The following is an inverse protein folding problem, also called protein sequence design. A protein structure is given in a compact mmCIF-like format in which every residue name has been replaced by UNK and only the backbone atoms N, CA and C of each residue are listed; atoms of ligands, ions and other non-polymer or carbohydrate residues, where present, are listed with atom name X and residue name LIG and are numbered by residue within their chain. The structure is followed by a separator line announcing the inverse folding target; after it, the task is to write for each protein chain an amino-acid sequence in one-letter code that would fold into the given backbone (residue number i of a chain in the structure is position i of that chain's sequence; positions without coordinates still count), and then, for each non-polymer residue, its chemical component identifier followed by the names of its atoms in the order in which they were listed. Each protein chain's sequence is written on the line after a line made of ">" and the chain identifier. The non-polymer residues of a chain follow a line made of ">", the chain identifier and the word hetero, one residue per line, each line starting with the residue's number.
data_IF_216504195916
#
_entry.id   IF_216504195916
#
_cell.length_a   1.000
_cell.length_b   1.000
_cell.length_c   1.000
_cell.angle_alpha   90.00
_cell.angle_beta   90.00
_cell.angle_gamma   90.00
#
_symmetry.space_group_name_H-M   'P 1'
#
loop_
_entity.id
_entity.type
_entity.pdbx_description
1 polymer ?
#
# COMPACT_ATOMS: atom_id res chain seq x y z
N UNK A 1 21.79 12.15 -31.70
CA UNK A 1 22.07 10.70 -30.93
C UNK A 1 22.38 11.08 -30.01
N UNK A 2 20.63 11.72 -29.01
CA UNK A 2 21.28 11.77 -27.57
C UNK A 2 21.50 10.59 -26.29
N UNK A 3 22.75 10.91 -26.20
CA UNK A 3 23.05 10.30 -24.56
C UNK A 3 21.72 9.65 -24.13
N UNK A 4 21.30 8.38 -24.29
CA UNK A 4 20.82 8.02 -23.27
C UNK A 4 21.70 7.80 -21.50
N UNK A 5 21.14 8.23 -20.65
CA UNK A 5 21.41 8.01 -19.75
C UNK A 5 22.21 6.97 -19.42
N UNK A 6 23.53 6.69 -19.28
CA UNK A 6 24.06 5.44 -19.41
C UNK A 6 24.30 4.41 -17.99
N UNK A 7 23.26 5.21 -16.63
CA UNK A 7 23.20 4.66 -15.41
C UNK A 7 22.05 5.42 -14.57
N UNK A 8 20.81 4.61 -14.42
CA UNK A 8 20.17 5.11 -13.46
C UNK A 8 20.34 6.25 -12.25
N UNK A 9 19.62 7.25 -11.92
CA UNK A 9 20.02 8.29 -11.40
C UNK A 9 20.11 7.17 -9.92
N UNK A 10 21.24 8.06 -8.79
CA UNK A 10 21.89 7.14 -7.31
C UNK A 10 20.00 6.96 -6.76
N UNK A 11 19.81 6.68 -6.46
CA UNK A 11 18.46 6.62 -5.75
C UNK A 11 18.34 6.76 -4.41
N UNK A 12 18.04 8.21 -4.23
CA UNK A 12 17.73 8.25 -2.85
C UNK A 12 17.85 7.50 -1.54
N UNK A 13 18.15 7.65 -0.41
CA UNK A 13 17.95 6.63 0.54
C UNK A 13 16.26 6.60 0.73
N UNK A 14 15.64 5.75 1.27
CA UNK A 14 14.80 5.37 2.12
C UNK A 14 14.30 5.78 2.99
N UNK A 15 13.35 7.35 3.47
CA UNK A 15 13.55 7.96 4.90
C UNK A 15 11.88 7.56 5.30
N UNK A 16 12.08 7.20 6.35
CA UNK A 16 10.50 7.36 7.46
C UNK A 16 9.94 8.91 7.70
N UNK A 17 8.76 8.97 6.77
CA UNK A 17 8.59 10.65 7.10
C UNK A 17 7.65 10.97 8.25
N UNK A 18 6.70 9.73 8.75
CA UNK A 18 6.01 10.17 9.29
C UNK A 18 5.61 8.70 10.04
N UNK A 19 5.50 8.81 11.66
CA UNK A 19 4.78 7.52 12.23
C UNK A 19 3.48 7.54 13.05
N UNK A 20 2.82 6.87 12.50
CA UNK A 20 1.52 6.77 13.34
C UNK A 20 1.23 5.64 14.45
N UNK A 21 0.97 5.77 15.80
CA UNK A 21 1.44 6.55 16.44
C UNK A 21 2.68 7.29 15.82
N UNK A 22 2.76 8.86 16.66
CA UNK A 22 4.14 9.72 16.80
C UNK A 22 4.71 8.94 17.87
N UNK A 23 6.15 9.15 17.68
CA UNK A 23 7.19 8.42 19.14
C UNK A 23 6.64 9.32 20.10
N UNK A 24 6.35 8.66 21.04
CA UNK A 24 6.15 9.31 22.66
C UNK A 24 4.49 9.88 22.61
N UNK A 25 3.82 9.63 21.42
CA UNK A 25 2.15 9.83 22.21
C UNK A 25 1.79 9.65 22.88
N UNK A 26 0.92 10.29 24.01
CA UNK A 26 0.31 9.90 24.95
C UNK A 26 -1.21 9.30 25.49
N UNK A 27 -1.77 9.45 24.06
CA UNK A 27 -3.20 9.07 23.82
C UNK A 27 -3.69 8.00 22.59
N UNK A 28 -2.85 6.59 21.91
CA UNK A 28 -3.55 6.43 21.21
C UNK A 28 -4.69 5.35 21.12
N UNK A 29 -5.13 5.49 20.31
CA UNK A 29 -6.64 4.83 20.31
C UNK A 29 -6.34 2.86 20.51
N UNK A 30 -6.90 2.43 21.47
CA UNK A 30 -6.69 1.28 21.81
C UNK A 30 -6.81 0.57 20.64
N UNK A 31 -8.56 0.88 19.15
CA UNK A 31 -8.33 0.07 18.36
C UNK A 31 -7.88 0.54 17.01
N UNK A 32 -6.62 1.54 17.61
CA UNK A 32 -5.75 2.07 16.31
C UNK A 32 -4.97 0.76 15.61
N UNK A 33 -4.67 1.52 14.29
CA UNK A 33 -3.45 0.73 13.72
C UNK A 33 -2.64 1.70 13.74
N UNK A 34 -1.58 0.42 13.64
CA UNK A 34 0.19 1.60 13.30
C UNK A 34 0.29 1.73 12.04
N UNK A 35 0.54 3.17 11.81
CA UNK A 35 1.43 3.30 10.50
C UNK A 35 3.00 3.64 10.54
N UNK A 36 3.52 3.29 9.61
CA UNK A 36 5.23 3.83 9.30
C UNK A 36 5.04 4.17 7.89
N UNK A 37 4.69 5.67 7.46
CA UNK A 37 4.90 6.12 6.50
C UNK A 37 6.44 6.10 5.68
N UNK A 38 6.57 5.91 4.58
CA UNK A 38 8.19 6.05 3.72
C UNK A 38 8.12 7.18 2.52
N UNK A 39 9.64 7.96 2.43
CA UNK A 39 9.64 9.02 1.40
C UNK A 39 9.24 8.36 -0.37
N UNK A 40 9.11 6.84 -0.64
CA UNK A 40 9.19 6.50 -1.24
C UNK A 40 8.39 5.22 -2.00
N UNK A 41 7.96 4.58 -2.63
CA UNK A 41 7.60 3.24 -2.81
C UNK A 41 8.30 1.85 -2.02
N UNK A 42 7.71 1.45 -1.37
CA UNK A 42 8.37 -0.15 -0.44
C UNK A 42 8.11 -1.45 -1.74
N UNK A 43 9.15 -2.09 -1.61
CA UNK A 43 8.93 -3.73 -2.39
C UNK A 43 8.08 -4.31 -1.36
N UNK A 44 7.07 -4.74 -1.24
CA UNK A 44 6.51 -6.00 -0.69
C UNK A 44 7.10 -6.97 -0.45
N UNK A 45 8.17 -7.31 -1.73
CA UNK A 45 8.70 -9.03 -1.48
C UNK A 45 9.76 -9.02 -0.66
N UNK A 46 10.51 -7.84 -0.01
CA UNK A 46 11.54 -7.85 0.58
C UNK A 46 10.81 -7.51 2.63
N UNK A 47 9.55 -7.28 2.33
CA UNK A 47 9.01 -7.12 4.02
C UNK A 47 8.40 -8.81 4.55
N UNK A 48 9.94 -9.31 5.26
CA UNK A 48 9.42 -10.68 6.06
C UNK A 48 8.77 -10.25 7.58
N UNK A 49 8.40 -11.75 8.60
CA UNK A 49 7.44 -11.63 9.27
C UNK A 49 8.14 -10.83 10.86
N UNK A 50 9.16 -10.93 10.83
CA UNK A 50 10.09 -9.84 11.67
C UNK A 50 10.52 -9.19 11.52
N UNK A 51 10.06 -8.24 10.56
CA UNK A 51 10.78 -7.28 10.47
C UNK A 51 10.68 -5.73 11.05
N UNK A 52 8.89 -5.54 11.00
CA UNK A 52 8.09 -4.72 11.99
C UNK A 52 6.76 -5.40 13.14
N UNK A 53 7.29 -5.16 14.72
CA UNK A 53 6.56 -6.27 15.56
C UNK A 53 6.28 -5.44 16.48
N UNK A 54 5.24 -5.59 17.20
CA UNK A 54 4.40 -4.55 18.20
C UNK A 54 4.70 -5.25 19.63
N UNK A 55 5.20 -5.07 20.42
CA UNK A 55 5.74 -5.17 22.05
C UNK A 55 4.88 -4.27 23.11
N UNK A 56 4.94 -4.45 24.13
CA UNK A 56 5.03 -4.40 25.55
C UNK A 56 6.07 -4.96 26.78
N UNK A 57 7.08 -3.95 27.22
CA UNK A 57 7.50 -4.72 27.78
C UNK A 57 8.90 -5.85 27.47
N UNK A 58 8.56 -6.83 27.54
CA UNK A 58 9.40 -8.28 27.27
C UNK A 58 8.04 -9.16 26.49
N UNK A 59 7.11 -8.63 26.34
CA UNK A 59 5.99 -9.16 25.30
C UNK A 59 5.71 -9.21 23.93
N UNK A 60 5.62 -9.66 22.89
CA UNK A 60 5.53 -9.71 21.46
C UNK A 60 4.00 -9.70 21.63
N UNK A 61 3.43 -9.26 20.35
CA UNK A 61 2.23 -8.97 20.12
C UNK A 61 1.44 -9.36 18.58
N UNK A 62 0.44 -10.11 18.59
CA UNK A 62 0.32 -10.37 17.40
C UNK A 62 -0.44 -9.65 16.74
N UNK A 63 0.41 -9.11 15.79
CA UNK A 63 -0.36 -8.14 14.37
C UNK A 63 -0.38 -8.25 13.17
N UNK A 64 -1.35 -8.33 12.31
CA UNK A 64 -1.34 -8.46 10.49
C UNK A 64 -0.43 -6.88 10.45
N UNK A 65 0.00 -7.53 9.51
CA UNK A 65 1.35 -6.26 8.66
C UNK A 65 0.49 -5.85 7.42
N UNK A 66 0.45 -5.25 6.88
CA UNK A 66 -0.07 -4.71 5.49
C UNK A 66 1.12 -3.78 4.77
N UNK A 67 1.40 -3.53 3.43
CA UNK A 67 2.29 -2.85 2.80
C UNK A 67 0.68 -2.15 1.65
N UNK A 68 0.49 -1.14 2.36
CA UNK A 68 -0.01 0.01 1.00
C UNK A 68 1.03 0.37 0.36
N UNK A 69 0.98 0.06 -0.84
CA UNK A 69 1.65 1.07 -1.75
C UNK A 69 1.52 2.51 -2.39
N UNK A 70 -0.01 2.45 -1.88
CA UNK A 70 -0.71 4.15 -2.17
C UNK A 70 -1.60 4.15 -0.47
N UNK A 71 -1.26 5.21 -0.19
CA UNK A 71 -2.10 5.32 1.46
C UNK A 71 -2.93 5.70 1.31
N UNK A 72 -3.99 4.45 0.88
CA UNK A 72 -5.33 4.11 1.14
C UNK A 72 -6.64 4.36 2.34
N UNK A 73 -6.18 3.72 3.05
CA UNK A 73 -6.53 3.75 4.33
C UNK A 73 -6.44 5.17 5.00
N UNK A 74 -7.48 4.95 5.82
CA UNK A 74 -7.05 7.05 7.04
C UNK A 74 -5.52 6.43 7.82
N UNK A 75 -4.89 7.05 8.11
CA UNK A 75 -3.69 7.29 9.31
C UNK A 75 -4.57 6.66 10.25
N UNK A 76 -4.15 5.33 11.31
CA UNK A 76 -3.82 5.19 12.28
C UNK A 76 -5.32 4.49 12.55
N UNK A 77 -6.49 4.62 11.97
CA UNK A 77 -7.73 4.15 11.79
C UNK A 77 -7.54 2.65 10.78
N UNK A 78 -8.17 1.42 11.74
CA UNK A 78 -8.75 0.53 11.31
C UNK A 78 -10.26 0.29 10.02
N UNK A 79 -10.95 1.48 9.98
CA UNK A 79 -12.66 1.41 9.68
C UNK A 79 -12.49 2.66 8.82
N UNK A 80 -11.75 3.35 8.56
CA UNK A 80 -11.89 4.62 7.79
C UNK A 80 -10.68 4.16 6.26
N UNK A 81 -11.31 4.77 5.41
CA UNK A 81 -10.41 5.10 3.73
C UNK A 81 -9.85 6.61 4.17
N UNK A 82 -9.16 6.67 3.46
CA UNK A 82 -8.31 8.40 2.83
C UNK A 82 -9.00 8.81 2.44
N UNK A 83 -9.05 10.36 2.73
CA UNK A 83 -10.05 11.27 1.95
C UNK A 83 -8.88 11.48 0.99
N UNK A 84 -8.21 11.40 1.01
CA UNK A 84 -6.66 11.98 0.15
C UNK A 84 -5.17 11.20 0.36
N UNK A 85 -4.52 10.74 -0.33
CA UNK A 85 -3.26 10.93 -0.82
C UNK A 85 -2.00 11.17 0.80
N UNK A 86 -1.69 10.84 1.90
CA UNK A 86 -1.51 11.55 2.91
C UNK A 86 0.00 10.98 3.16
N UNK A 87 0.50 9.65 2.83
CA UNK A 87 1.75 9.71 2.45
C UNK A 87 2.48 10.20 1.08
N UNK A 88 4.00 10.41 0.86
CA UNK A 88 4.25 10.57 -0.39
C UNK A 88 4.66 9.61 -0.95
N UNK A 89 5.18 8.35 -0.02
CA UNK A 89 5.89 6.98 -0.83
C UNK A 89 4.37 5.88 -0.04
N UNK A 90 5.18 4.76 0.06
CA UNK A 90 4.35 3.72 0.80
C UNK A 90 4.18 3.76 1.92
N UNK A 91 3.21 2.92 2.59
CA UNK A 91 2.82 2.32 4.03
C UNK A 91 3.00 1.31 5.22
N UNK A 92 3.51 0.90 5.94
CA UNK A 92 3.70 -0.46 6.26
C UNK A 92 3.06 0.29 7.76
N UNK A 93 1.80 -0.84 7.41
CA UNK A 93 0.45 -0.82 8.75
C UNK A 93 0.76 -2.17 9.53
N UNK A 94 0.79 -2.10 11.03
CA UNK A 94 0.94 -3.13 11.88
C UNK A 94 -0.72 -3.32 12.17
N UNK A 95 -1.62 -3.89 12.38
CA UNK A 95 -2.92 -4.05 12.52
C UNK A 95 -2.89 -5.07 14.16
N UNK A 96 -3.23 -4.57 15.13
CA UNK A 96 -3.16 -5.19 16.72
C UNK A 96 -4.25 -6.56 16.09
N UNK A 97 -3.67 -8.18 16.49
CA UNK A 97 -4.93 -8.96 16.22
C UNK A 97 -6.04 -8.72 17.39
N UNK A 98 -5.79 -8.13 18.07
CA UNK A 98 -7.05 -7.51 19.39
C UNK A 98 -6.65 -6.40 19.92
N UNK A 99 -7.66 -5.57 20.20
CA UNK A 99 -7.41 -4.05 21.14
C UNK A 99 -6.55 -4.74 21.79
N UNK A 100 -5.41 -3.12 21.73
CA UNK A 100 -4.71 -3.36 22.89
C UNK A 100 -4.36 -2.64 24.37
N UNK A 101 -4.45 -3.05 25.37
CA UNK A 101 -4.72 -2.81 26.93
C UNK A 101 -4.49 -1.26 26.98
N UNK A 102 -5.60 -0.80 27.52
CA UNK A 102 -5.60 0.57 27.63
C UNK A 102 -4.52 0.88 28.92
N UNK A 103 -4.13 2.30 28.89
CA UNK A 103 -3.48 2.96 30.12
C UNK A 103 -1.65 2.26 30.20
N UNK A 104 -1.46 1.24 28.87
CA UNK A 104 0.06 0.33 29.17
C UNK A 104 1.05 1.39 27.69
N UNK A 105 2.13 1.41 27.99
CA UNK A 105 2.99 1.49 26.96
C UNK A 105 3.22 0.57 25.99
N UNK A 106 3.54 0.94 25.04
CA UNK A 106 3.54 -0.39 23.96
C UNK A 106 4.92 0.43 22.77
N UNK A 107 5.45 -0.37 22.48
CA UNK A 107 6.72 -0.06 20.92
C UNK A 107 6.02 -0.63 19.94
N UNK A 108 6.44 0.00 18.94
CA UNK A 108 6.77 -1.17 17.36
C UNK A 108 8.56 -0.82 17.24
N UNK A 109 8.92 -2.11 17.15
CA UNK A 109 10.06 -2.27 17.09
C UNK A 109 10.27 -2.80 14.99
N UNK A 110 11.10 -2.02 14.35
CA UNK A 110 11.22 -1.60 13.02
C UNK A 110 13.08 -2.14 12.79
N UNK A 111 13.25 -3.22 12.23
CA UNK A 111 14.33 -3.38 11.53
C UNK A 111 14.91 -2.97 10.77
N UNK A 112 16.32 -3.04 10.49
CA UNK A 112 17.26 -2.32 8.90
C UNK A 112 16.53 -3.52 7.98
N UNK A 113 16.04 -3.03 6.98
CA UNK A 113 15.44 -3.91 5.80
C UNK A 113 16.39 -3.55 4.69
N UNK A 114 17.15 -4.81 4.30
CA UNK A 114 18.16 -3.88 2.81
C UNK A 114 17.32 -4.12 1.20
N UNK A 115 17.52 -3.13 0.76
CA UNK A 115 16.85 -2.83 -0.18
C UNK A 115 15.19 -2.76 -0.40
N UNK A 116 14.78 -2.24 1.31
CA UNK A 116 13.35 -2.05 1.22
C UNK A 116 12.58 -1.09 -0.16
N UNK A 117 13.11 -0.15 -0.63
CA UNK A 117 12.80 0.81 -1.38
C UNK A 117 12.41 -0.09 -2.95
N UNK A 118 11.34 0.56 -3.38
CA UNK A 118 11.02 -0.52 -4.83
C UNK A 118 12.45 -0.78 -5.96
N UNK A 119 12.69 0.24 -6.24
CA UNK A 119 14.11 0.13 -6.90
C UNK A 119 15.66 -0.40 -6.31
N UNK A 120 15.03 -0.51 -4.73
CA UNK A 120 16.29 -1.79 -4.02
C UNK A 120 16.92 -0.14 -2.87
N UNK A 121 16.04 0.67 -2.23
CA UNK A 121 16.60 1.90 -2.18
C UNK A 121 16.78 0.98 -0.82
N UNK A 122 17.84 1.57 0.06
CA UNK A 122 18.33 1.31 1.79
C UNK A 122 17.29 2.35 2.82
N UNK A 123 16.97 1.54 3.34
CA UNK A 123 16.53 2.76 4.49
C UNK A 123 17.39 3.61 5.24
N UNK A 124 17.25 4.97 5.32
CA UNK A 124 17.94 5.84 5.82
C UNK A 124 18.18 5.35 7.21
N UNK A 125 19.09 5.02 7.84
CA UNK A 125 19.29 4.66 9.37
C UNK A 125 20.27 5.39 10.07
N UNK A 126 20.40 7.11 9.36
CA UNK A 126 21.62 8.15 9.95
C UNK A 126 20.81 8.93 11.16
N UNK A 127 19.56 8.76 11.01
CA UNK A 127 18.96 9.14 12.58
C UNK A 127 19.08 8.71 13.61
N UNK A 128 19.03 9.80 14.86
CA UNK A 128 19.19 9.06 15.80
C UNK A 128 18.12 8.09 16.97
N UNK A 129 16.83 8.51 15.99
CA UNK A 129 16.40 7.06 16.84
C UNK A 129 17.02 5.52 16.14
N UNK A 130 17.48 5.50 15.30
CA UNK A 130 18.30 3.83 15.24
C UNK A 130 19.15 3.81 15.91
N UNK A 131 18.93 2.20 16.71
CA UNK A 131 20.03 1.89 17.55
C UNK A 131 20.61 0.37 17.35
N UNK A 132 21.80 0.31 17.49
CA UNK A 132 22.38 -1.02 17.46
C UNK A 132 21.97 -2.04 18.32
N UNK A 133 22.11 -3.13 18.18
CA UNK A 133 21.77 -4.34 19.18
C UNK A 133 22.90 -4.59 19.38
N UNK A 134 23.19 -6.02 20.32
CA UNK A 134 24.93 -6.55 21.04
C UNK A 134 25.15 -7.12 19.36
N UNK A 135 24.89 -6.95 18.61
CA UNK A 135 25.25 -8.10 16.92
C UNK A 135 25.58 -6.92 16.37
N UNK A 136 25.22 -5.80 16.59
CA UNK A 136 25.64 -4.56 14.98
C UNK A 136 24.29 -4.57 14.77
N UNK A 137 23.11 -5.24 14.26
CA UNK A 137 21.60 -4.96 14.07
C UNK A 137 20.94 -3.77 14.05
N UNK A 138 20.48 -2.82 13.46
CA UNK A 138 20.19 -1.56 13.58
C UNK A 138 18.77 -1.61 13.74
N UNK A 139 18.09 -1.30 14.75
CA UNK A 139 16.33 -1.35 15.30
C UNK A 139 15.86 0.25 15.74
N UNK A 140 14.82 0.49 14.76
CA UNK A 140 13.86 1.58 15.44
C UNK A 140 12.73 1.56 16.39
N UNK A 141 13.04 2.19 17.08
CA UNK A 141 11.77 1.65 18.60
C UNK A 141 10.79 2.69 18.35
N UNK A 142 9.43 2.57 18.10
CA UNK A 142 8.53 3.66 18.04
C UNK A 142 7.45 3.60 19.32
N UNK A 143 8.05 4.53 20.51
CA UNK A 143 7.12 3.75 21.36
C UNK A 143 5.91 5.24 21.84
N UNK A 144 5.20 4.55 22.53
CA UNK A 144 3.60 5.44 22.54
C UNK A 144 2.79 4.92 23.96
N UNK A 145 1.65 5.65 24.41
CA UNK A 145 0.98 5.45 25.22
C UNK A 145 -0.49 5.11 25.18
N UNK A 146 -1.15 3.86 25.42
CA UNK A 146 -3.08 4.06 24.50
C UNK A 146 -3.19 4.69 25.40
N UNK A 147 -4.35 5.30 25.30
CA UNK A 147 -5.02 6.29 26.16
C UNK A 147 -5.85 4.99 26.96
N UNK A 148 -6.82 5.63 28.44
CA UNK A 148 -7.39 5.32 29.35
C UNK A 148 -6.55 4.91 30.55
N UNK A 149 -6.73 3.93 31.24
CA UNK A 149 -5.81 3.20 32.31
C UNK A 149 -6.03 2.01 32.56
N UNK A 150 -5.01 1.13 33.21
CA UNK A 150 -4.62 -0.32 33.31
C UNK A 150 -5.92 -0.84 34.52
N UNK A 151 -6.78 -1.40 33.13
CA UNK A 151 -7.73 -2.29 34.04
C UNK A 151 -8.73 -1.75 33.70
N UNK A 152 -8.96 -0.68 32.41
CA UNK A 152 -10.41 -0.85 31.79
C UNK A 152 -10.31 -1.76 30.52
N UNK A 153 -11.52 -1.93 30.85
CA UNK A 153 -11.98 -3.17 29.82
C UNK A 153 -11.94 -2.81 28.21
N UNK A 154 -11.28 -3.77 27.57
CA UNK A 154 -11.39 -3.78 26.55
C UNK A 154 -12.50 -3.64 25.93
N UNK A 155 -12.11 -2.74 24.50
CA UNK A 155 -13.00 -2.37 23.55
C UNK A 155 -13.96 -3.59 23.71
N UNK A 156 -15.30 -3.83 23.65
CA UNK A 156 -16.14 -4.91 23.19
C UNK A 156 -16.16 -5.16 21.30
N UNK A 157 -16.03 -4.31 20.69
CA UNK A 157 -16.20 -4.33 18.77
C UNK A 157 -15.16 -3.88 18.36
N UNK A 158 -14.36 -4.89 17.71
CA UNK A 158 -13.26 -4.07 17.12
C UNK A 158 -13.46 -3.75 15.41
N UNK A 159 -13.20 -2.18 15.49
CA UNK A 159 -13.61 -1.53 14.20
C UNK A 159 -13.12 -1.87 13.05
N UNK A 160 -14.23 -2.41 11.83
CA UNK A 160 -13.54 -3.03 10.65
C UNK A 160 -14.00 -1.84 9.72
N UNK A 161 -13.48 -2.21 8.55
CA UNK A 161 -14.48 -1.18 7.00
C UNK A 161 -15.33 -1.41 6.85
N UNK A 162 -16.75 -1.15 6.28
CA UNK A 162 -17.85 -1.92 5.75
C UNK A 162 -17.11 -3.02 4.65
N UNK A 163 -17.89 -3.47 3.82
CA UNK A 163 -17.83 -4.34 2.64
C UNK A 163 -17.40 -3.31 1.64
N UNK A 164 -15.96 -3.65 1.19
CA UNK A 164 -15.23 -2.84 -0.37
C UNK A 164 -16.47 -3.30 -1.53
N UNK A 165 -15.95 -2.23 -2.80
CA UNK A 165 -17.26 -2.15 -3.77
C UNK A 165 -16.47 -3.64 -4.77
N UNK A 166 -17.54 -4.49 -5.20
CA UNK A 166 -17.57 -5.81 -6.06
C UNK A 166 -16.82 -4.85 -7.80
N UNK A 167 -16.50 -5.54 -8.17
CA UNK A 167 -15.67 -5.61 -9.46
C UNK A 167 -17.06 -4.60 -10.42
N UNK A 168 -18.35 -5.17 -10.53
CA UNK A 168 -19.31 -4.87 -10.93
C UNK A 168 -19.61 -3.61 -10.24
N UNK A 169 -19.36 -2.79 -9.28
CA UNK A 169 -19.92 -1.66 -8.33
C UNK A 169 -18.49 -0.79 -9.26
N UNK A 170 -17.43 -1.14 -9.80
CA UNK A 170 -16.30 -0.25 -10.54
C UNK A 170 -16.96 -0.26 -11.62
N UNK A 171 -17.90 -0.43 -13.07
CA UNK A 171 -18.35 -0.36 -13.68
C UNK A 171 -19.61 0.48 -14.15
N UNK A 172 -20.51 0.79 -12.97
CA UNK A 172 -21.68 1.70 -12.63
C UNK A 172 -21.17 3.38 -12.65
N UNK A 173 -21.93 3.88 -13.42
CA UNK A 173 -22.10 5.26 -13.89
C UNK A 173 -20.79 5.89 -13.35
N UNK A 174 -20.00 6.47 -13.51
CA UNK A 174 -19.13 7.85 -12.92
C UNK A 174 -17.84 7.30 -12.42
N UNK A 175 -18.26 5.50 -12.50
CA UNK A 175 -17.24 5.07 -11.83
C UNK A 175 -15.50 4.51 -12.69
N UNK A 176 -14.62 3.91 -12.39
CA UNK A 176 -13.54 3.77 -12.65
C UNK A 176 -13.27 2.98 -14.14
N UNK A 177 -13.97 1.90 -14.02
CA UNK A 177 -14.42 1.45 -15.33
C UNK A 177 -15.73 1.48 -16.12
N UNK A 178 -16.02 2.60 -16.31
CA UNK A 178 -17.15 3.14 -16.40
C UNK A 178 -17.18 3.49 -17.96
N UNK A 179 -17.66 2.68 -19.15
CA UNK A 179 -17.05 2.58 -20.33
C UNK A 179 -17.59 3.97 -20.88
N UNK A 180 -18.13 4.96 -20.57
CA UNK A 180 -18.33 6.05 -20.81
C UNK A 180 -17.24 7.21 -20.22
N UNK A 181 -16.35 6.62 -19.45
CA UNK A 181 -15.32 7.58 -19.06
C UNK A 181 -14.25 7.08 -19.42
N UNK A 182 -13.28 8.19 -19.58
CA UNK A 182 -12.33 8.54 -20.64
C UNK A 182 -10.75 7.45 -20.57
N UNK A 183 -10.81 7.52 -19.16
CA UNK A 183 -10.15 6.93 -17.83
C UNK A 183 -9.45 5.06 -18.26
N UNK A 184 -10.09 4.56 -18.63
CA UNK A 184 -9.79 2.94 -19.21
C UNK A 184 -10.52 2.83 -21.14
N UNK A 185 -10.75 3.94 -21.40
CA UNK A 185 -11.61 4.33 -22.74
C UNK A 185 -10.71 3.44 -23.77
N UNK A 186 -9.16 3.19 -23.67
CA UNK A 186 -8.95 2.45 -24.72
C UNK A 186 -9.14 0.73 -24.52
N UNK A 187 -9.27 0.26 -23.03
CA UNK A 187 -9.58 -0.88 -22.88
C UNK A 187 -10.64 -1.32 -22.79
N UNK A 188 -12.03 -0.01 -23.36
CA UNK A 188 -13.20 -0.55 -23.14
C UNK A 188 -14.04 -0.76 -24.20
N UNK A 189 -13.47 -0.45 -25.23
CA UNK A 189 -13.68 -0.52 -26.99
C UNK A 189 -14.56 1.21 -27.13
N UNK A 190 -14.24 1.87 -26.30
CA UNK A 190 -15.31 3.56 -26.86
C UNK A 190 -14.46 4.00 -27.87
N UNK A 191 -13.06 3.86 -27.24
CA UNK A 191 -11.87 4.34 -28.57
C UNK A 191 -11.85 3.10 -29.60
N UNK A 192 -11.51 3.55 -30.66
CA UNK A 192 -11.43 3.06 -32.41
C UNK A 192 -9.91 3.36 -32.49
N UNK A 193 -9.40 2.57 -33.62
CA UNK A 193 -7.99 2.55 -33.60
C UNK A 193 -6.97 1.17 -33.26
N UNK A 194 -6.18 1.01 -34.16
CA UNK A 194 -5.01 0.33 -33.93
C UNK A 194 -4.51 0.15 -32.03
N UNK A 195 -4.03 0.85 -31.88
CA UNK A 195 -3.94 1.20 -30.30
C UNK A 195 -4.98 0.66 -29.19
N UNK A 196 -6.06 0.73 -29.78
CA UNK A 196 -7.58 0.47 -28.95
C UNK A 196 -7.55 -0.86 -29.12
N UNK A 197 -7.30 -1.42 -30.23
CA UNK A 197 -7.68 -2.96 -30.53
C UNK A 197 -6.50 -3.54 -29.83
N UNK A 198 -5.17 -3.05 -30.22
CA UNK A 198 -3.59 -3.69 -28.92
C UNK A 198 -4.53 -3.49 -27.48
N UNK A 199 -4.71 -2.69 -27.46
CA UNK A 199 -4.99 -2.35 -25.72
C UNK A 199 -6.31 -3.38 -25.22
N UNK A 200 -6.96 -3.73 -26.25
CA UNK A 200 -8.35 -4.52 -25.63
C UNK A 200 -7.32 -6.28 -25.96
N UNK A 201 -6.87 -6.48 -26.51
CA UNK A 201 -6.57 -7.56 -26.99
C UNK A 201 -5.07 -8.16 -25.96
N UNK A 202 -4.92 -6.70 -25.07
CA UNK A 202 -3.64 -6.92 -23.77
C UNK A 202 -4.59 -7.35 -22.63
N UNK A 203 -6.31 -6.48 -22.83
CA UNK A 203 -6.84 -6.45 -21.36
C UNK A 203 -8.29 -5.98 -21.86
N UNK A 204 -8.98 -6.85 -21.76
CA UNK A 204 -10.53 -6.35 -22.10
C UNK A 204 -11.26 -5.58 -21.16
N UNK A 205 -11.34 -4.66 -20.62
CA UNK A 205 -12.48 -4.46 -19.84
C UNK A 205 -13.35 -3.81 -20.37
N UNK A 206 -14.43 -4.54 -21.26
CA UNK A 206 -15.55 -3.86 -21.73
C UNK A 206 -16.75 -4.09 -21.12
N UNK A 207 -16.80 -5.03 -19.69
CA UNK A 207 -17.87 -5.11 -18.94
C UNK A 207 -17.53 -5.94 -17.77
N UNK A 208 -17.79 -6.51 -16.58
CA UNK A 208 -17.36 -6.25 -15.34
C UNK A 208 -17.09 -7.94 -15.85
N UNK A 209 -17.66 -8.85 -16.00
CA UNK A 209 -17.31 -10.41 -16.58
C UNK A 209 -15.91 -10.67 -16.94
N UNK A 210 -15.85 -9.86 -18.36
CA UNK A 210 -14.88 -10.05 -19.18
C UNK A 210 -13.37 -9.47 -18.29
N UNK A 211 -13.68 -8.21 -17.60
CA UNK A 211 -12.60 -7.59 -16.95
C UNK A 211 -12.17 -8.74 -15.69
N UNK A 212 -13.29 -9.06 -15.01
CA UNK A 212 -12.54 -10.22 -14.07
C UNK A 212 -12.12 -11.43 -14.56
N UNK A 213 -12.54 -11.84 -15.83
CA UNK A 213 -11.74 -13.12 -15.84
C UNK A 213 -10.36 -12.47 -16.44
N UNK A 214 -10.23 -11.32 -17.36
CA UNK A 214 -9.00 -10.68 -17.44
C UNK A 214 -8.19 -10.36 -16.45
N UNK A 215 -8.80 -10.02 -15.48
CA UNK A 215 -7.48 -9.21 -14.08
C UNK A 215 -7.72 -10.14 -12.79
N UNK A 216 -8.93 -10.66 -12.74
CA UNK A 216 -8.08 -11.89 -11.56
C UNK A 216 -7.85 -13.62 -12.29
N UNK A 217 -8.28 -14.11 -13.42
CA UNK A 217 -7.96 -15.46 -13.50
C UNK A 217 -7.32 -15.36 -14.74
N UNK A 218 -6.57 -14.35 -15.14
CA UNK A 218 -5.25 -14.43 -16.31
C UNK A 218 -4.41 -14.83 -15.85
N UNK A 219 -3.62 -16.09 -16.03
CA UNK A 219 -2.65 -17.15 -15.71
C UNK A 219 -1.23 -16.35 -15.57
N UNK A 220 -0.44 -16.79 -14.71
CA UNK A 220 0.86 -16.15 -15.16
C UNK A 220 1.41 -15.15 -13.96
N UNK A 221 2.42 -14.09 -14.18
CA UNK A 221 3.28 -13.15 -13.61
C UNK A 221 3.27 -11.96 -14.53
N UNK A 222 3.50 -10.53 -14.06
CA UNK A 222 3.04 -9.74 -14.80
C UNK A 222 5.24 -9.63 -14.29
N UNK A 223 5.51 -8.17 -15.16
CA UNK A 223 7.21 -8.04 -15.02
C UNK A 223 7.84 -7.61 -13.58
N UNK A 224 6.64 -7.55 -12.38
CA UNK A 224 7.42 -7.33 -11.08
C UNK A 224 7.98 -8.82 -10.70
N UNK A 225 6.99 -9.80 -10.94
CA UNK A 225 6.51 -10.84 -10.53
C UNK A 225 5.40 -11.52 -9.80
N UNK A 226 4.58 -10.31 -10.17
CA UNK A 226 2.99 -10.53 -9.24
C UNK A 226 1.79 -10.73 -10.46
N UNK A 227 1.12 -11.38 -10.15
CA UNK A 227 -0.07 -11.26 -10.84
C UNK A 227 -0.77 -9.99 -11.05
N UNK A 228 -1.59 -9.85 -12.23
CA UNK A 228 -2.39 -8.80 -12.52
C UNK A 228 -3.26 -8.57 -11.54
N UNK A 229 -3.90 -9.46 -10.57
CA UNK A 229 -4.75 -9.55 -9.35
C UNK A 229 -3.99 -10.44 -8.67
N UNK A 230 -3.86 -9.37 -7.35
CA UNK A 230 -3.61 -10.68 -6.05
C UNK A 230 -4.84 -10.63 -5.19
N UNK A 231 -5.66 -11.20 -4.73
CA UNK A 231 -6.83 -10.97 -3.97
C UNK A 231 -6.11 -10.81 -2.85
N UNK A 232 -6.64 -9.84 -2.31
CA UNK A 232 -6.69 -9.42 -0.45
C UNK A 232 -4.69 -9.02 -0.17
N UNK A 233 -3.83 -8.65 -1.72
CA UNK A 233 -2.67 -8.54 -1.47
C UNK A 233 -3.10 -6.98 -2.55
N UNK A 234 -3.26 -6.19 -2.30
CA UNK A 234 -3.54 -5.06 -3.31
C UNK A 234 -1.79 -4.13 -3.74
N UNK A 235 -0.67 -4.12 -2.49
CA UNK A 235 0.37 -3.84 -2.72
C UNK A 235 1.30 -5.05 -3.81
N UNK A 236 0.55 -6.41 -3.91
CA UNK A 236 1.17 -7.41 -5.04
C UNK A 236 0.33 -7.86 -6.13
N UNK A 237 -0.20 -6.40 -6.28
CA UNK A 237 -1.56 -7.12 -7.70
C UNK A 237 -0.21 -5.58 -8.71
N UNK A 238 -0.44 -6.39 -9.99
CA UNK A 238 0.66 -5.44 -10.93
C UNK A 238 -0.49 -4.42 -10.89
N UNK A 239 -2.03 -4.86 -11.24
CA UNK A 239 -2.55 -3.66 -11.88
C UNK A 239 -2.33 -1.75 -10.74
N UNK A 240 -2.26 -2.47 -9.45
CA UNK A 240 -2.01 -1.29 -8.75
C UNK A 240 -0.81 -0.73 -8.84
N UNK A 241 0.79 -1.64 -9.15
CA UNK A 241 1.76 -1.02 -9.08
C UNK A 241 1.63 0.15 -10.83
N UNK A 242 0.60 -0.26 -11.58
CA UNK A 242 0.53 -0.04 -12.81
C UNK A 242 0.21 0.73 -12.78
N UNK A 243 -0.66 1.36 -11.78
CA UNK A 243 -1.48 2.64 -11.83
C UNK A 243 -0.83 4.04 -10.53
N UNK A 244 0.06 3.35 -9.68
CA UNK A 244 0.86 4.48 -9.18
C UNK A 244 2.09 4.76 -9.40
N UNK A 245 2.00 6.27 -9.01
CA UNK A 245 3.01 6.84 -9.98
C UNK A 245 4.15 7.14 -8.45
N UNK A 246 5.57 7.64 -9.34
CA UNK A 246 6.13 8.17 -8.16
C UNK A 246 6.19 9.05 -7.56
N UNK A 247 7.25 10.07 -6.94
CA UNK A 247 6.68 11.49 -6.44
C UNK A 247 7.41 12.44 -7.84
N UNK A 248 7.97 11.56 -8.73
CA UNK A 248 8.12 12.21 -9.97
C UNK A 248 7.26 12.28 -10.93
N UNK A 249 6.13 11.45 -10.93
CA UNK A 249 4.99 11.06 -11.74
C UNK A 249 5.51 10.24 -12.54
N UNK A 250 6.51 9.49 -12.59
CA UNK A 250 6.89 8.45 -13.47
C UNK A 250 6.18 6.85 -12.94
N UNK A 251 6.68 5.96 -13.87
CA UNK A 251 6.03 4.27 -13.35
C UNK A 251 7.37 3.98 -12.75
N UNK A 252 6.98 3.09 -11.26
CA UNK A 252 7.38 2.43 -10.62
C UNK A 252 8.70 1.84 -11.39
N UNK A 253 9.84 1.35 -10.91
CA UNK A 253 10.95 0.61 -11.30
C UNK A 253 10.44 -0.63 -11.75
N UNK A 254 10.92 -1.37 -12.66
CA UNK A 254 10.57 -2.47 -13.64
C UNK A 254 9.25 -2.64 -13.75
N UNK A 255 8.19 -1.55 -13.80
CA UNK A 255 7.02 -1.83 -14.60
C UNK A 255 7.44 -1.69 -16.02
N UNK A 256 6.47 -2.23 -16.84
CA UNK A 256 6.67 -2.86 -18.30
C UNK A 256 5.68 -1.52 -19.25
N UNK A 257 6.55 -0.28 -19.45
CA UNK A 257 5.91 0.61 -20.33
C UNK A 257 5.58 1.77 -19.41
N UNK A 258 5.11 2.72 -20.11
CA UNK A 258 4.56 3.91 -18.61
C UNK A 258 3.35 3.76 -17.59
N UNK A 259 3.59 4.52 -16.89
CA UNK A 259 2.44 4.50 -15.79
C UNK A 259 1.11 4.94 -16.24
N UNK A 260 -0.08 4.24 -15.90
CA UNK A 260 -1.91 4.28 -16.44
C UNK A 260 -2.13 4.78 -15.92
N UNK A 261 -3.44 5.89 -16.01
CA UNK A 261 -3.34 6.37 -17.72
C UNK A 261 -2.06 6.86 -18.35
N UNK A 262 -2.06 7.45 -19.48
CA UNK A 262 -0.47 7.55 -19.48
C UNK A 262 -0.54 9.56 -18.97
N UNK A 263 -1.73 10.03 -19.77
CA UNK A 263 -2.08 11.53 -19.93
C UNK A 263 -1.82 11.88 -18.14
N UNK A 264 -2.73 11.27 -17.51
CA UNK A 264 -2.84 11.77 -16.06
C UNK A 264 -3.28 11.06 -15.26
N UNK A 265 -2.57 11.07 -13.93
CA UNK A 265 -2.75 10.31 -12.97
C UNK A 265 -3.98 9.93 -12.49
N UNK A 266 -4.64 8.46 -12.26
CA UNK A 266 -6.36 8.45 -11.55
C UNK A 266 -6.68 9.20 -10.35
N UNK A 267 -7.93 9.89 -10.30
CA UNK A 267 -8.46 10.27 -8.97
C UNK A 267 -7.81 9.54 -7.95
N UNK A 268 -7.81 9.86 -6.78
CA UNK A 268 -7.72 9.29 -5.18
C UNK A 268 -8.37 8.16 -5.16
N UNK A 269 -9.86 8.90 -5.03
CA UNK A 269 -11.22 7.51 -4.73
C UNK A 269 -11.08 6.55 -5.41
N UNK A 270 -10.95 6.72 -7.06
CA UNK A 270 -10.34 5.34 -7.81
C UNK A 270 -9.41 4.62 -7.78
N UNK A 271 -8.40 5.03 -7.87
CA UNK A 271 -7.22 4.19 -7.12
C UNK A 271 -7.52 3.53 -5.61
N UNK A 272 -8.03 4.23 -4.75
CA UNK A 272 -8.70 3.45 -3.31
C UNK A 272 -9.67 2.45 -3.29
N UNK A 273 -11.00 3.10 -4.44
CA UNK A 273 -12.55 1.82 -4.84
C UNK A 273 -11.42 0.62 -5.76
N UNK A 274 -10.25 0.38 -6.80
CA UNK A 274 -9.52 -0.27 -6.83
C UNK A 274 -8.69 -0.77 -5.93
N UNK A 275 -8.09 -0.07 -5.31
CA UNK A 275 -7.37 -1.18 -4.02
C UNK A 275 -8.07 -1.82 -2.96
N UNK A 276 -9.29 -0.75 -2.51
CA UNK A 276 -10.24 -1.80 -1.44
C UNK A 276 -11.11 -2.91 -2.46
N UNK A 277 -11.73 -3.18 -3.02
CA UNK A 277 -11.92 -4.62 -3.85
C UNK A 277 -10.69 -5.30 -3.83
N UNK A 278 -9.55 -4.53 -4.49
CA UNK A 278 -8.58 -6.48 -4.44
C UNK A 278 -8.39 -6.46 -3.11
N UNK A 279 -8.20 -5.76 -2.03
CA UNK A 279 -7.99 -6.17 -0.28
C UNK A 279 -9.49 -6.80 0.38
N UNK A 280 -10.52 -6.62 -0.83
CA UNK A 280 -11.38 -7.87 -0.83
C UNK A 280 -11.47 -8.68 -1.22
N UNK A 281 -10.41 -9.22 -1.68
CA UNK A 281 -10.62 -10.40 -2.29
C UNK A 281 -10.77 -10.49 -3.81
N UNK A 282 -11.24 -9.36 -4.76
CA UNK A 282 -11.38 -9.11 -5.96
C UNK A 282 -12.05 -9.64 -6.66
N UNK A 283 -13.78 -9.59 -6.04
CA UNK A 283 -14.77 -9.99 -5.94
C UNK A 283 -15.73 -9.27 -7.27
N UNK A 284 -16.24 -10.16 -8.08
CA UNK A 284 -16.95 -9.48 -9.11
C UNK A 284 -18.95 -9.18 -8.41
#
# INVERSE_FOLDING_TARGET
>A
LGEQRRFEDEVGPLEIVQTIPAAGEVAFDPLGRIDICFSAEVDPRVIGEFDATLHSGGLTFDAQREVQLYSWRAPGSRDQLAATRWCPGSVISLTPSSPIQPGIDFRVRLREIAGLGWAGEALDTQGPAWVADDNGNLRLYIEFHVAGSPGDPDPEEVPALPPGPTLTNLFEPGRVFDPERAACGCHQGTVTGDDAELARARLDLGDPQTAWNELVLRPGLEATDFPMISPRQPAQSYLLQKLVRTADGDALHAIHGVAMPPDDPLPHEDIVDITWWISEGAKI
#
